data_IF_883019129329
#
_entry.id   IF_883019129329
#
_cell.length_a   1.000
_cell.length_b   1.000
_cell.length_c   1.000
_cell.angle_alpha   90.00
_cell.angle_beta   90.00
_cell.angle_gamma   90.00
#
_symmetry.space_group_name_H-M   'P 1'
#
loop_
_entity.id
_entity.type
_entity.pdbx_description
1 polymer ?
#
# COMPACT_ATOMS: atom_id res chain seq x y z
N UNK A 1 4.81 -12.79 -11.20
CA UNK A 1 3.84 -11.70 -10.59
C UNK A 1 3.95 -12.00 -8.81
N UNK A 2 3.46 -13.20 -8.23
CA UNK A 2 3.00 -13.51 -7.15
C UNK A 2 4.18 -13.33 -6.13
N UNK A 3 5.45 -14.02 -6.38
CA UNK A 3 6.81 -14.20 -5.27
C UNK A 3 7.55 -12.47 -5.29
N UNK A 4 7.00 -11.86 -6.15
CA UNK A 4 7.44 -10.08 -5.98
C UNK A 4 6.84 -9.46 -4.82
N UNK A 5 6.80 -8.62 -3.70
CA UNK A 5 6.35 -7.34 -3.35
C UNK A 5 6.31 -6.03 -4.06
N UNK A 6 5.50 -5.54 -3.63
CA UNK A 6 4.86 -4.40 -4.41
C UNK A 6 6.00 -3.13 -4.59
N UNK A 7 6.74 -3.30 -3.49
CA UNK A 7 7.68 -1.94 -3.33
C UNK A 7 9.05 -2.90 -4.08
N UNK A 8 9.30 -3.86 -4.18
CA UNK A 8 9.91 -4.34 -5.25
C UNK A 8 9.89 -4.03 -6.83
N UNK A 9 8.67 -4.17 -6.97
CA UNK A 9 7.98 -4.37 -8.50
C UNK A 9 8.26 -2.62 -8.77
N UNK A 10 7.68 -1.75 -7.38
CA UNK A 10 7.73 -0.17 -7.88
C UNK A 10 9.45 0.23 -8.43
N UNK A 11 10.26 -0.60 -7.22
CA UNK A 11 11.76 -0.25 -7.35
C UNK A 11 12.29 -0.38 -8.64
N UNK A 12 12.42 -1.58 -8.63
CA UNK A 12 12.77 -1.95 -10.52
C UNK A 12 11.91 -1.33 -11.57
N UNK A 13 10.78 -1.36 -11.49
CA UNK A 13 10.32 -0.52 -12.46
C UNK A 13 10.51 0.87 -12.60
N UNK A 14 10.77 1.92 -11.54
CA UNK A 14 11.36 2.96 -11.74
C UNK A 14 12.54 3.07 -11.99
N UNK A 15 13.61 2.24 -11.48
CA UNK A 15 15.16 2.15 -11.96
C UNK A 15 14.74 1.56 -13.77
N UNK A 16 14.19 0.73 -14.02
CA UNK A 16 13.66 0.45 -15.40
C UNK A 16 13.92 1.41 -15.92
N UNK A 17 12.65 2.94 -15.93
CA UNK A 17 12.75 3.86 -16.47
C UNK A 17 13.41 4.41 -15.85
N UNK A 18 14.36 4.61 -15.35
CA UNK A 18 15.74 5.75 -15.12
C UNK A 18 16.61 5.63 -16.11
N UNK A 19 16.56 4.38 -16.32
CA UNK A 19 17.55 3.65 -16.91
C UNK A 19 16.98 4.04 -18.92
N UNK A 20 16.01 3.91 -18.80
CA UNK A 20 15.09 3.96 -20.17
C UNK A 20 15.00 6.24 -20.55
N UNK A 21 14.79 6.46 -19.24
CA UNK A 21 15.05 8.13 -19.58
C UNK A 21 16.62 8.47 -19.90
N UNK A 22 17.28 7.69 -19.21
CA UNK A 22 18.73 8.39 -19.58
C UNK A 22 19.39 8.01 -20.83
N UNK A 23 18.91 6.87 -21.45
CA UNK A 23 18.98 6.29 -22.75
C UNK A 23 18.58 7.02 -23.64
N UNK A 24 17.14 7.32 -23.43
CA UNK A 24 16.76 8.86 -24.23
C UNK A 24 17.24 10.19 -24.29
N UNK A 25 18.03 10.37 -23.25
CA UNK A 25 18.72 11.68 -22.88
C UNK A 25 20.27 11.87 -23.74
N UNK A 26 21.09 10.39 -23.46
CA UNK A 26 22.34 10.16 -24.22
C UNK A 26 21.81 10.24 -25.90
N UNK A 27 20.78 9.71 -26.12
CA UNK A 27 19.87 10.01 -28.12
C UNK A 27 19.48 10.97 -28.36
N UNK A 28 19.39 12.07 -27.48
CA UNK A 28 18.84 13.50 -27.98
C UNK A 28 17.22 13.38 -27.74
N UNK A 29 16.83 12.20 -27.58
CA UNK A 29 15.20 12.35 -27.48
C UNK A 29 14.60 13.24 -26.39
N UNK A 30 15.28 13.31 -25.45
CA UNK A 30 15.14 14.42 -23.84
C UNK A 30 16.22 15.47 -24.14
N UNK A 31 16.09 16.86 -23.30
CA UNK A 31 16.57 17.88 -23.32
C UNK A 31 17.50 18.17 -22.55
N UNK A 32 18.42 17.13 -22.22
CA UNK A 32 18.88 17.08 -20.78
C UNK A 32 20.54 16.24 -20.91
N UNK A 33 21.02 16.16 -22.07
CA UNK A 33 22.04 15.46 -21.94
C UNK A 33 22.31 14.18 -21.39
N UNK A 34 23.76 13.43 -21.62
CA UNK A 34 24.24 12.37 -20.70
C UNK A 34 24.53 12.26 -19.46
N UNK A 35 24.83 13.46 -19.06
CA UNK A 35 25.33 13.97 -17.24
C UNK A 35 24.03 14.17 -16.33
N UNK A 36 23.51 15.32 -17.09
CA UNK A 36 22.76 15.83 -15.74
C UNK A 36 21.29 14.53 -15.38
N UNK A 37 21.26 14.00 -15.63
CA UNK A 37 20.08 12.97 -15.40
C UNK A 37 20.75 11.90 -14.23
N UNK A 38 22.08 11.67 -14.54
CA UNK A 38 22.78 10.78 -13.87
C UNK A 38 23.57 12.03 -12.21
N UNK A 39 24.28 13.13 -12.60
CA UNK A 39 23.80 14.29 -11.27
C UNK A 39 22.61 14.49 -10.47
N UNK A 40 21.36 14.41 -11.20
CA UNK A 40 19.84 14.57 -10.16
C UNK A 40 20.28 13.61 -9.59
N UNK A 41 20.15 11.93 -10.53
CA UNK A 41 20.20 10.88 -9.39
C UNK A 41 20.75 10.84 -7.97
N UNK A 42 21.94 10.97 -8.26
CA UNK A 42 22.86 11.02 -7.22
C UNK A 42 23.35 11.71 -6.27
N UNK A 43 22.44 13.15 -7.10
CA UNK A 43 21.88 13.90 -5.67
C UNK A 43 21.29 13.81 -4.26
N UNK A 44 19.88 12.92 -5.66
CA UNK A 44 18.77 12.85 -4.82
C UNK A 44 19.33 11.84 -3.98
N UNK A 45 19.89 10.41 -4.73
CA UNK A 45 20.15 9.43 -3.36
C UNK A 45 21.15 9.38 -2.44
N UNK A 46 22.06 10.51 -2.74
CA UNK A 46 22.87 10.97 -1.78
C UNK A 46 22.10 11.00 -0.58
N UNK A 47 21.27 12.78 -0.65
CA UNK A 47 20.19 12.90 -0.05
C UNK A 47 19.08 12.37 0.89
N UNK A 48 18.67 11.03 -0.08
CA UNK A 48 17.70 10.55 0.49
C UNK A 48 18.41 9.27 1.72
N UNK A 49 19.34 8.61 1.22
CA UNK A 49 20.24 7.81 2.09
C UNK A 49 21.12 8.29 3.02
N UNK A 50 21.65 9.62 3.23
CA UNK A 50 21.94 10.44 4.44
C UNK A 50 20.85 10.76 4.89
N UNK A 51 19.68 11.83 5.08
CA UNK A 51 19.00 11.76 5.84
C UNK A 51 18.38 10.34 6.26
N UNK A 52 17.76 9.47 5.56
CA UNK A 52 17.57 8.14 6.16
C UNK A 52 18.39 7.33 7.54
N UNK A 53 20.34 7.61 7.07
CA UNK A 53 20.52 7.36 7.55
C UNK A 53 21.19 7.88 9.37
N UNK A 54 21.19 8.99 9.14
CA UNK A 54 21.03 9.92 10.58
C UNK A 54 19.47 9.62 11.37
N UNK A 55 18.25 9.53 10.61
CA UNK A 55 17.40 9.68 11.16
C UNK A 55 16.93 8.34 11.89
N UNK A 56 17.52 7.20 11.22
CA UNK A 56 17.32 5.96 11.87
C UNK A 56 18.31 5.77 12.92
N UNK A 57 19.10 6.45 12.81
CA UNK A 57 20.32 6.30 14.32
C UNK A 57 19.62 7.10 15.56
N UNK A 58 19.02 8.48 15.17
CA UNK A 58 18.53 9.50 15.94
C UNK A 58 17.24 8.41 16.68
N UNK A 59 16.24 8.08 15.75
CA UNK A 59 14.86 7.34 16.35
C UNK A 59 15.57 6.03 16.71
N UNK A 60 16.41 5.41 16.70
CA UNK A 60 16.70 3.46 17.04
C UNK A 60 16.03 2.73 16.33
N UNK A 61 16.19 2.92 14.86
CA UNK A 61 15.22 2.44 13.84
C UNK A 61 15.88 1.56 12.60
N UNK A 62 15.44 0.73 12.48
CA UNK A 62 16.24 0.17 10.67
C UNK A 62 15.79 0.85 10.25
N UNK A 63 16.86 1.34 9.39
CA UNK A 63 17.00 1.69 7.84
C UNK A 63 15.97 1.39 6.66
N UNK A 64 15.48 2.04 5.78
CA UNK A 64 14.27 1.50 4.97
C UNK A 64 14.96 1.87 3.65
N UNK A 65 16.17 1.60 3.19
CA UNK A 65 17.02 1.29 1.78
C UNK A 65 16.12 1.49 0.74
N UNK A 66 14.83 0.33 0.77
CA UNK A 66 13.95 0.49 -0.78
C UNK A 66 13.03 1.84 -1.03
N UNK A 67 12.67 2.17 0.55
CA UNK A 67 12.07 3.10 0.86
C UNK A 67 12.48 4.40 0.22
N UNK A 68 13.62 4.42 0.21
CA UNK A 68 14.73 6.14 0.08
C UNK A 68 14.47 6.10 -1.40
N UNK A 69 15.29 4.81 -1.83
CA UNK A 69 15.64 4.36 -3.52
C UNK A 69 14.42 5.09 -4.27
N UNK A 70 13.18 4.56 -3.62
CA UNK A 70 11.77 4.71 -4.60
C UNK A 70 11.46 6.05 -4.15
N UNK A 71 11.45 7.21 -2.62
CA UNK A 71 11.43 8.04 -2.94
C UNK A 71 12.44 9.29 -3.83
N UNK A 72 14.24 8.86 -4.22
CA UNK A 72 15.15 9.13 -4.72
C UNK A 72 14.07 9.39 -6.24
N UNK A 73 13.97 8.13 -6.52
CA UNK A 73 13.12 8.10 -8.20
C UNK A 73 11.99 8.79 -8.40
N UNK A 74 10.91 9.09 -7.42
CA UNK A 74 9.92 9.25 -7.62
C UNK A 74 10.13 10.86 -7.88
N UNK A 75 11.08 11.57 -6.74
CA UNK A 75 11.65 12.91 -7.05
C UNK A 75 12.30 13.03 -8.37
N UNK A 76 12.96 12.23 -8.46
CA UNK A 76 13.49 12.39 -9.76
C UNK A 76 12.77 12.60 -11.17
N UNK A 77 11.92 11.99 -11.19
CA UNK A 77 10.91 11.90 -12.47
C UNK A 77 10.14 13.63 -12.04
N UNK A 78 9.91 14.33 -10.65
CA UNK A 78 9.03 15.31 -10.71
C UNK A 78 9.76 16.41 -10.96
N UNK A 79 11.49 16.63 -10.72
CA UNK A 79 11.90 17.43 -10.69
C UNK A 79 13.08 17.45 -12.00
N UNK A 80 13.01 18.69 -12.62
CA UNK A 80 13.69 18.48 -14.09
C UNK A 80 15.44 18.54 -13.57
N UNK A 81 16.20 17.34 -14.35
CA UNK A 81 17.68 17.21 -14.18
C UNK A 81 18.42 18.66 -14.17
N UNK A 82 19.43 19.29 -12.90
CA UNK A 82 19.46 20.63 -12.87
C UNK A 82 20.29 21.33 -13.57
N UNK A 83 20.18 22.49 -14.18
CA UNK A 83 20.87 23.45 -14.79
C UNK A 83 22.46 24.19 -14.43
N UNK A 84 22.04 24.75 -12.89
CA UNK A 84 22.73 25.06 -12.07
C UNK A 84 22.78 24.22 -10.63
N UNK A 85 24.01 24.29 -10.03
CA UNK A 85 24.53 24.14 -8.89
C UNK A 85 23.47 24.95 -7.68
N UNK A 86 22.50 25.55 -7.82
CA UNK A 86 21.39 26.12 -7.14
C UNK A 86 20.08 24.78 -6.92
N UNK A 87 20.27 24.73 -8.32
CA UNK A 87 18.71 24.14 -8.85
C UNK A 87 19.26 22.32 -7.94
N UNK A 88 20.40 22.11 -8.22
CA UNK A 88 20.91 20.75 -7.44
C UNK A 88 20.69 20.88 -6.00
N UNK A 89 21.19 22.08 -5.35
CA UNK A 89 21.40 21.86 -3.68
C UNK A 89 19.55 22.17 -3.30
N UNK A 90 18.74 22.46 -4.31
CA UNK A 90 17.29 22.77 -3.92
C UNK A 90 16.75 21.10 -4.31
N UNK A 91 17.09 20.33 -5.02
CA UNK A 91 16.47 19.41 -5.56
C UNK A 91 17.22 17.93 -4.31
N UNK A 92 18.62 18.62 -3.94
CA UNK A 92 18.82 18.09 -2.86
C UNK A 92 18.05 17.77 -1.42
N UNK A 93 17.68 19.13 -0.95
CA UNK A 93 16.49 19.85 0.22
C UNK A 93 15.14 18.54 -0.18
N UNK A 94 14.77 19.09 -1.32
CA UNK A 94 13.46 18.34 -1.71
C UNK A 94 13.87 16.90 -0.85
N UNK A 95 15.14 16.04 -1.14
CA UNK A 95 15.19 14.65 -1.17
C UNK A 95 15.13 14.85 0.44
N UNK A 96 16.12 15.48 1.39
CA UNK A 96 16.39 15.61 2.74
C UNK A 96 14.68 15.84 3.39
N UNK A 97 13.61 17.06 3.10
CA UNK A 97 12.77 17.00 3.48
C UNK A 97 11.48 15.80 3.54
N UNK A 98 11.65 15.41 2.21
CA UNK A 98 11.11 13.92 2.14
C UNK A 98 11.11 12.55 3.18
N UNK A 99 12.81 12.32 3.21
CA UNK A 99 12.93 11.98 4.44
C UNK A 99 12.78 11.74 5.40
N UNK A 100 12.73 13.08 5.68
CA UNK A 100 12.69 13.61 7.08
C UNK A 100 10.90 13.81 7.53
N UNK A 101 10.32 14.45 6.42
CA UNK A 101 8.80 14.16 6.76
C UNK A 101 8.40 12.50 7.47
N UNK A 102 9.19 11.14 6.93
CA UNK A 102 8.77 10.35 7.17
C UNK A 102 9.21 9.75 8.76
N UNK A 103 9.87 10.60 9.17
CA UNK A 103 10.01 10.43 10.48
C UNK A 103 9.19 11.36 11.71
N UNK A 104 9.29 12.68 11.26
CA UNK A 104 8.69 13.67 11.99
C UNK A 104 6.81 14.33 11.95
N UNK A 105 6.83 13.72 10.19
CA UNK A 105 5.24 13.56 10.18
C UNK A 105 4.32 12.26 10.12
N UNK A 106 4.83 12.17 11.30
CA UNK A 106 4.13 10.34 11.59
C UNK A 106 2.60 10.73 12.63
N UNK A 107 1.79 10.27 12.77
CA UNK A 107 0.71 9.66 13.92
C UNK A 107 0.76 8.21 13.59
N UNK A 108 0.85 7.72 15.08
CA UNK A 108 0.94 6.44 15.69
C UNK A 108 2.15 5.86 14.88
N UNK A 109 3.18 6.32 14.63
CA UNK A 109 4.02 5.85 13.46
C UNK A 109 4.45 5.40 12.21
N UNK A 110 3.21 6.37 11.58
CA UNK A 110 3.05 6.33 10.17
C UNK A 110 3.19 7.43 9.69
N UNK A 111 3.41 7.40 8.51
CA UNK A 111 3.36 8.87 7.35
C UNK A 111 2.18 9.03 6.95
N UNK A 112 1.36 9.84 6.85
CA UNK A 112 -0.13 10.57 6.56
C UNK A 112 0.23 10.84 5.02
N UNK A 113 1.39 11.62 4.93
CA UNK A 113 1.54 12.38 3.87
C UNK A 113 2.69 11.45 2.62
N UNK A 114 2.70 11.55 1.56
CA UNK A 114 3.10 11.23 0.80
C UNK A 114 5.08 11.83 0.44
N UNK A 115 6.09 11.15 1.01
CA UNK A 115 6.80 11.72 1.64
C UNK A 115 7.28 12.70 0.37
N UNK A 116 7.69 12.16 -0.92
CA UNK A 116 8.11 13.14 -2.16
C UNK A 116 7.30 14.27 -2.15
N UNK A 117 5.78 14.26 -2.26
CA UNK A 117 5.58 14.78 -2.18
C UNK A 117 5.29 16.06 -1.71
N UNK A 118 5.52 15.72 -0.01
CA UNK A 118 5.88 17.09 0.96
C UNK A 118 7.14 17.60 1.14
N UNK A 119 8.04 17.04 -0.17
CA UNK A 119 9.23 17.32 -0.38
C UNK A 119 9.36 18.46 -1.52
N UNK A 120 8.65 18.00 -2.42
CA UNK A 120 8.35 19.06 -3.63
C UNK A 120 7.80 20.36 -3.00
N UNK A 121 6.38 20.18 -2.60
CA UNK A 121 5.56 21.25 -2.12
C UNK A 121 6.61 22.04 -1.16
N UNK A 122 7.18 21.74 -0.02
CA UNK A 122 8.03 22.32 1.00
C UNK A 122 8.96 23.60 0.05
N UNK A 123 9.89 22.66 -1.17
CA UNK A 123 10.75 23.17 -1.90
C UNK A 123 10.27 24.43 -3.00
N UNK A 124 9.19 23.47 -3.54
CA UNK A 124 8.19 24.82 -4.52
C UNK A 124 7.69 25.76 -3.41
N UNK A 125 7.02 25.59 -2.56
CA UNK A 125 6.76 27.01 -1.91
C UNK A 125 7.70 28.21 -1.16
N UNK A 126 8.93 27.55 -0.90
CA UNK A 126 9.99 28.11 -1.03
C UNK A 126 10.67 29.02 -2.32
N UNK A 127 9.99 28.57 -3.26
CA UNK A 127 10.79 29.07 -4.41
C UNK A 127 12.14 29.00 -5.06
N UNK A 128 12.29 27.97 -4.42
CA UNK A 128 13.73 27.64 -4.68
C UNK A 128 14.08 26.47 -6.08
N UNK A 129 12.46 25.41 -6.18
CA UNK A 129 12.71 25.12 -7.91
C UNK A 129 11.19 24.11 -7.84
N UNK A 130 10.55 24.88 -9.01
CA UNK A 130 9.23 24.24 -9.24
C UNK A 130 9.36 22.66 -9.59
N UNK A 131 8.07 21.91 -9.71
CA UNK A 131 8.13 20.66 -9.88
C UNK A 131 7.49 20.74 -11.50
N UNK A 132 8.43 20.05 -12.17
CA UNK A 132 7.67 20.26 -13.56
C UNK A 132 7.29 19.00 -14.06
N UNK A 133 6.98 17.52 -13.37
CA UNK A 133 6.97 16.28 -13.78
C UNK A 133 7.24 15.69 -15.04
N UNK A 134 8.15 16.25 -15.35
CA UNK A 134 8.80 15.67 -16.86
C UNK A 134 8.92 14.31 -17.20
N UNK A 135 8.60 13.35 -16.41
CA UNK A 135 7.59 12.11 -16.41
C UNK A 135 6.53 12.26 -18.10
N UNK A 136 5.35 12.91 -17.26
CA UNK A 136 4.73 13.49 -18.18
C UNK A 136 4.90 13.80 -19.68
N UNK A 137 5.31 13.21 -20.54
CA UNK A 137 6.15 13.20 -22.06
C UNK A 137 5.70 12.22 -22.58
N UNK A 138 4.97 12.77 -23.88
CA UNK A 138 5.23 11.77 -25.14
C UNK A 138 5.99 10.43 -25.17
N UNK A 139 7.49 10.67 -25.05
CA UNK A 139 8.18 9.74 -25.34
C UNK A 139 7.98 8.51 -24.15
N UNK A 140 8.11 9.50 -22.50
CA UNK A 140 8.07 8.02 -21.58
C UNK A 140 6.95 7.66 -21.60
N UNK A 141 5.76 8.04 -21.89
CA UNK A 141 4.26 7.76 -22.10
C UNK A 141 4.33 6.01 -21.79
N UNK A 142 4.70 5.34 -23.29
CA UNK A 142 4.46 3.87 -23.32
C UNK A 142 5.41 3.53 -22.23
N UNK A 143 6.67 3.69 -21.59
CA UNK A 143 7.03 3.05 -20.26
C UNK A 143 6.19 3.22 -18.97
N UNK A 144 5.58 4.08 -18.79
CA UNK A 144 5.71 4.92 -17.61
C UNK A 144 3.86 3.94 -17.43
N UNK A 145 3.16 3.84 -18.70
CA UNK A 145 1.72 3.20 -18.60
C UNK A 145 1.92 1.55 -18.31
N UNK A 146 3.04 0.96 -18.80
CA UNK A 146 3.96 -0.58 -18.91
C UNK A 146 3.84 -0.81 -17.07
N UNK A 147 4.74 -0.06 -16.84
CA UNK A 147 5.00 0.31 -15.27
C UNK A 147 3.56 0.60 -14.54
N UNK A 148 2.75 1.38 -14.25
CA UNK A 148 1.41 1.33 -13.87
C UNK A 148 0.56 0.51 -14.05
N UNK A 149 0.13 -0.53 -15.11
CA UNK A 149 -0.45 -1.11 -15.19
C UNK A 149 0.52 -2.47 -14.45
N UNK A 150 1.33 -2.90 -14.19
CA UNK A 150 2.09 -3.68 -13.55
C UNK A 150 1.42 -3.53 -11.84
N UNK A 151 1.92 -2.06 -11.59
CA UNK A 151 1.81 -1.79 -9.77
C UNK A 151 0.08 -1.79 -10.02
N UNK A 152 -0.79 -1.41 -10.22
CA UNK A 152 -1.87 -1.48 -10.00
C UNK A 152 -2.73 -2.99 -10.05
N UNK A 153 -1.95 -3.84 -11.09
CA UNK A 153 -2.83 -5.05 -10.93
C UNK A 153 -1.90 -5.86 -9.96
N UNK A 154 -0.77 -5.80 -9.42
CA UNK A 154 -0.57 -6.18 -8.26
C UNK A 154 -1.11 -5.86 -6.69
N UNK A 155 -1.14 -4.65 -6.86
CA UNK A 155 -2.39 -4.25 -5.77
C UNK A 155 -3.76 -3.84 -6.08
N UNK A 156 -4.32 -4.71 -7.26
CA UNK A 156 -5.84 -4.71 -7.36
C UNK A 156 -6.22 -3.11 -6.84
N UNK A 157 -5.62 -2.52 -7.30
CA UNK A 157 -6.84 -0.62 -7.54
C UNK A 157 -7.12 -0.48 -8.86
N UNK A 158 -7.35 -0.90 -9.62
CA UNK A 158 -8.19 -0.22 -11.18
C UNK A 158 -9.13 0.46 -10.87
N UNK A 159 -9.98 0.27 -10.04
CA UNK A 159 -11.44 1.04 -10.02
C UNK A 159 -10.58 2.75 -8.93
N UNK A 160 -10.30 2.03 -8.18
CA UNK A 160 -9.44 3.87 -7.74
C UNK A 160 -8.60 4.82 -8.53
N UNK A 161 -7.73 3.86 -9.58
CA UNK A 161 -7.06 4.41 -10.57
C UNK A 161 -7.64 4.94 -11.86
N UNK A 162 -8.65 4.24 -11.94
CA UNK A 162 -9.46 4.71 -13.10
C UNK A 162 -10.63 5.85 -12.80
N UNK A 163 -11.28 6.07 -11.65
CA UNK A 163 -11.72 7.09 -11.21
C UNK A 163 -10.94 8.65 -11.11
N UNK A 164 -9.51 7.95 -10.54
CA UNK A 164 -8.66 9.34 -10.33
C UNK A 164 -8.29 10.00 -12.20
N UNK A 165 -8.29 9.11 -13.00
CA UNK A 165 -8.40 8.82 -14.23
C UNK A 165 -9.12 10.38 -14.83
N UNK A 166 -10.63 8.93 -14.67
CA UNK A 166 -11.42 10.11 -15.51
C UNK A 166 -11.96 10.89 -14.96
N UNK A 167 -11.45 10.98 -13.25
CA UNK A 167 -12.52 12.35 -13.14
C UNK A 167 -11.16 14.25 -13.14
N UNK A 168 -9.83 13.25 -13.14
CA UNK A 168 -8.78 14.49 -13.50
C UNK A 168 -9.00 14.45 -15.41
N UNK A 169 -9.12 13.63 -16.46
CA UNK A 169 -9.42 14.09 -17.75
C UNK A 169 -10.69 14.99 -17.68
N UNK A 170 -11.74 14.67 -16.88
CA UNK A 170 -13.16 15.08 -17.46
C UNK A 170 -12.80 16.85 -16.85
N UNK A 171 -12.46 16.53 -16.01
CA UNK A 171 -11.77 18.26 -15.35
C UNK A 171 -11.00 18.98 -15.82
N UNK A 172 -10.26 18.55 -16.47
CA UNK A 172 -8.38 19.25 -17.32
C UNK A 172 -9.50 19.60 -18.75
N UNK A 173 -10.35 18.39 -19.15
CA UNK A 173 -10.89 18.83 -20.64
C UNK A 173 -12.30 19.88 -20.36
N UNK A 174 -13.10 19.83 -19.20
CA UNK A 174 -13.90 20.82 -19.22
C UNK A 174 -13.36 21.71 -18.85
N UNK A 175 -12.45 22.35 -18.28
CA UNK A 175 -11.60 23.92 -18.08
C UNK A 175 -10.86 24.04 -19.04
N UNK A 176 -10.50 23.82 -19.87
CA UNK A 176 -9.73 23.82 -20.52
C UNK A 176 -10.85 24.63 -22.14
N UNK A 177 -11.89 23.37 -21.87
CA UNK A 177 -12.77 24.12 -23.43
C UNK A 177 -13.73 25.32 -22.83
N UNK A 178 -13.81 25.42 -21.74
CA UNK A 178 -13.90 26.78 -21.23
C UNK A 178 -13.39 27.85 -21.38
N UNK A 179 -12.01 27.95 -21.47
CA UNK A 179 -10.45 28.66 -21.60
C UNK A 179 -10.91 28.56 -23.14
N UNK A 180 -11.68 28.06 -23.87
CA UNK A 180 -11.41 28.22 -25.21
C UNK A 180 -10.06 27.41 -26.23
N UNK A 181 -10.19 26.51 -25.56
CA UNK A 181 -8.66 25.66 -26.29
C UNK A 181 -9.11 24.31 -26.88
N UNK A 182 -9.00 24.25 -28.21
CA UNK A 182 -9.34 23.02 -28.96
C UNK A 182 -9.27 21.39 -28.21
N UNK A 183 -10.47 20.68 -28.35
CA UNK A 183 -10.54 19.47 -27.84
C UNK A 183 -9.39 18.19 -27.82
N UNK A 184 -9.09 18.51 -29.39
CA UNK A 184 -7.90 17.49 -30.35
C UNK A 184 -6.54 18.07 -29.30
N UNK A 185 -6.57 19.08 -28.70
CA UNK A 185 -4.72 19.52 -28.27
C UNK A 185 -5.51 19.33 -26.10
N UNK A 186 -6.35 19.49 -26.03
CA UNK A 186 -6.62 19.31 -24.56
C UNK A 186 -6.78 17.50 -24.55
N UNK A 187 -6.97 16.80 -25.74
CA UNK A 187 -6.86 15.27 -25.09
C UNK A 187 -5.66 14.72 -25.20
N UNK A 188 -4.72 15.61 -26.33
CA UNK A 188 -3.45 14.75 -26.11
C UNK A 188 -2.33 15.23 -25.78
N UNK A 189 -2.52 16.48 -24.60
CA UNK A 189 -2.14 16.97 -23.47
C UNK A 189 -1.93 16.57 -22.09
N UNK A 190 -3.52 16.86 -22.27
CA UNK A 190 -4.15 15.47 -20.70
C UNK A 190 -3.39 14.29 -20.78
N UNK A 191 -3.32 13.58 -22.14
CA UNK A 191 -3.11 12.26 -22.23
C UNK A 191 -1.34 12.26 -22.16
N UNK A 192 -0.80 13.10 -22.91
CA UNK A 192 0.71 12.92 -22.87
C UNK A 192 1.60 13.54 -21.90
N UNK A 193 0.93 14.63 -21.96
CA UNK A 193 2.11 15.74 -21.14
C UNK A 193 1.67 15.80 -19.68
N UNK A 194 0.31 15.30 -19.51
CA UNK A 194 -0.11 16.16 -18.50
C UNK A 194 0.69 14.96 -17.20
N UNK A 195 0.75 14.62 -15.73
CA UNK A 195 1.14 13.55 -14.87
C UNK A 195 0.18 12.75 -14.60
N UNK A 196 -0.76 12.59 -15.09
CA UNK A 196 -1.84 11.99 -14.31
C UNK A 196 -1.97 10.34 -14.28
N UNK A 197 -0.77 9.69 -15.49
CA UNK A 197 -0.64 8.37 -15.72
C UNK A 197 0.46 8.36 -14.14
N UNK A 198 1.68 8.72 -14.20
CA UNK A 198 2.41 8.47 -13.68
C UNK A 198 1.82 9.04 -12.13
N UNK A 199 1.32 10.08 -11.80
CA UNK A 199 0.76 10.35 -10.45
C UNK A 199 -0.32 8.92 -9.84
N UNK A 200 -1.25 8.76 -10.88
CA UNK A 200 -2.37 7.74 -10.66
C UNK A 200 -2.10 6.51 -10.31
N UNK A 201 -1.15 5.99 -10.53
CA UNK A 201 -0.45 5.07 -10.57
C UNK A 201 1.05 4.51 -9.79
N UNK A 202 1.86 5.32 -9.82
CA UNK A 202 3.05 5.27 -8.47
C UNK A 202 2.59 5.92 -7.31
N UNK A 203 2.32 6.90 -7.50
CA UNK A 203 2.20 8.12 -6.24
C UNK A 203 0.73 7.47 -5.36
N UNK A 204 -0.31 7.66 -6.32
CA UNK A 204 -1.75 7.47 -5.90
C UNK A 204 -1.83 6.50 -4.62
N UNK A 205 -1.27 5.35 -5.17
CA UNK A 205 -1.68 4.11 -4.95
C UNK A 205 -0.58 3.27 -3.94
N UNK A 206 0.30 4.28 -3.16
CA UNK A 206 1.06 4.25 -1.80
C UNK A 206 0.00 3.32 -0.98
N UNK A 207 0.45 2.47 -0.47
CA UNK A 207 -0.61 1.55 0.65
C UNK A 207 -0.89 2.65 1.85
N UNK A 208 0.17 3.42 2.23
CA UNK A 208 0.45 4.01 3.77
C UNK A 208 -0.73 5.26 3.55
N UNK A 209 -0.88 5.83 2.95
CA UNK A 209 -1.52 6.70 2.37
C UNK A 209 -3.39 6.54 1.86
N UNK A 210 -3.34 5.70 1.42
CA UNK A 210 -4.49 5.33 0.48
C UNK A 210 -5.98 4.41 1.29
N UNK A 211 -6.85 5.28 1.56
CA UNK A 211 -7.76 4.40 2.15
C UNK A 211 -7.93 2.70 2.22
N UNK A 212 -8.07 1.63 3.37
CA UNK A 212 -8.00 0.40 3.21
C UNK A 212 -9.63 0.13 2.03
N UNK A 213 -10.92 0.89 2.32
CA UNK A 213 -12.39 0.27 2.05
C UNK A 213 -12.23 0.68 0.49
N UNK A 214 -12.72 -0.39 -0.40
CA UNK A 214 -12.99 0.36 -1.76
C UNK A 214 -14.11 1.26 -2.18
N UNK A 215 -14.98 1.85 -1.66
CA UNK A 215 -15.52 3.10 -1.72
C UNK A 215 -14.69 3.93 -1.27
N UNK A 216 -14.10 4.21 -0.36
CA UNK A 216 -13.07 5.26 -0.15
C UNK A 216 -12.34 5.61 -1.20
N UNK A 217 -11.53 4.33 -1.67
CA UNK A 217 -10.60 4.90 -2.38
C UNK A 217 -11.12 4.82 -3.84
N UNK A 218 -12.15 4.84 -4.30
CA UNK A 218 -12.84 5.27 -5.66
C UNK A 218 -12.83 7.05 -4.91
N UNK A 219 -13.75 7.29 -3.72
CA UNK A 219 -13.92 8.74 -3.64
C UNK A 219 -12.18 9.29 -3.27
N UNK A 220 -11.13 8.54 -2.81
CA UNK A 220 -10.42 9.02 -3.11
C UNK A 220 -9.62 9.73 -4.36
N UNK A 221 -9.73 8.88 -5.24
CA UNK A 221 -9.35 8.52 -6.25
C UNK A 221 -9.97 9.86 -7.12
N UNK A 222 -11.25 10.11 -7.07
CA UNK A 222 -12.13 11.48 -8.03
C UNK A 222 -11.58 12.61 -7.24
N UNK A 223 -11.68 12.25 -5.68
CA UNK A 223 -11.22 13.93 -4.95
C UNK A 223 -9.68 14.39 -5.31
N UNK A 224 -8.64 13.47 -5.55
CA UNK A 224 -7.34 13.86 -6.06
C UNK A 224 -7.42 14.14 -7.52
N UNK A 225 -8.34 13.53 -8.54
CA UNK A 225 -7.97 13.72 -9.84
C UNK A 225 -8.94 14.78 -10.27
N UNK A 226 -10.12 15.20 -9.60
CA UNK A 226 -10.60 16.79 -9.77
C UNK A 226 -9.72 17.64 -9.04
N UNK A 227 -8.89 17.39 -8.49
CA UNK A 227 -7.98 18.49 -7.56
C UNK A 227 -7.21 18.83 -8.43
N UNK A 228 -6.04 17.94 -8.61
CA UNK A 228 -5.06 18.03 -9.85
C UNK A 228 -5.32 18.62 -10.86
N UNK A 229 -6.72 18.79 -11.56
CA UNK A 229 -6.85 19.79 -12.65
C UNK A 229 -7.73 20.85 -12.17
N UNK A 230 -7.90 20.91 -10.93
CA UNK A 230 -8.30 22.56 -10.83
C UNK A 230 -7.12 23.82 -11.05
N UNK A 231 -7.43 24.83 -11.54
CA UNK A 231 -6.24 25.90 -11.54
C UNK A 231 -6.93 26.84 -10.04
N UNK A 232 -7.73 25.83 -9.22
CA UNK A 232 -7.31 26.71 -7.94
C UNK A 232 -5.90 27.58 -7.20
N UNK A 233 -6.40 28.51 -6.99
CA UNK A 233 -5.38 29.20 -6.01
C UNK A 233 -6.17 29.93 -4.72
N UNK A 234 -5.34 29.66 -4.12
CA UNK A 234 -5.35 30.00 -2.66
C UNK A 234 -4.65 31.15 -2.27
N UNK A 235 -5.21 32.59 -2.43
CA UNK A 235 -3.71 33.47 -2.22
C UNK A 235 -2.97 33.29 -2.99
N UNK A 236 -1.28 33.17 -2.90
CA UNK A 236 -0.29 32.53 -3.83
C UNK A 236 0.21 31.20 -3.91
N UNK A 237 -0.75 30.35 -3.30
CA UNK A 237 -0.43 29.28 -3.61
C UNK A 237 -1.23 28.57 -4.62
N UNK A 238 -0.96 28.19 -5.68
CA UNK A 238 -1.48 27.52 -7.09
C UNK A 238 -1.94 26.03 -6.40
N UNK A 239 -2.95 24.93 -7.09
CA UNK A 239 -3.29 23.78 -6.73
C UNK A 239 -1.77 23.34 -7.90
N UNK A 240 -1.61 22.23 -7.23
CA UNK A 240 -0.20 21.84 -7.35
C UNK A 240 -0.56 19.70 -7.91
N UNK A 241 -0.32 19.37 -8.34
CA UNK A 241 -0.09 18.08 -8.88
C UNK A 241 0.15 17.47 -6.75
N UNK A 242 1.36 17.69 -6.40
CA UNK A 242 1.58 17.13 -4.45
C UNK A 242 0.61 18.14 -4.00
N UNK A 243 0.43 19.33 -4.07
CA UNK A 243 -0.95 19.45 -2.84
C UNK A 243 -2.13 18.77 -2.97
N UNK A 244 -2.80 18.21 -4.72
CA UNK A 244 -3.77 17.68 -4.52
C UNK A 244 -3.79 16.03 -3.80
N UNK A 245 -2.51 15.68 -4.19
CA UNK A 245 -2.46 14.39 -3.29
C UNK A 245 -2.01 14.63 -2.16
N UNK A 246 -1.35 15.35 -1.21
CA UNK A 246 -1.53 15.33 0.24
C UNK A 246 -3.01 15.59 0.94
N UNK A 247 -3.75 16.79 0.08
CA UNK A 247 -5.17 16.86 0.68
C UNK A 247 -5.71 15.37 0.63
N UNK A 248 -5.44 14.83 -0.93
CA UNK A 248 -6.22 13.33 -0.57
C UNK A 248 -5.71 12.15 0.69
N UNK A 249 -3.97 12.60 0.90
CA UNK A 249 -3.74 11.65 1.94
C UNK A 249 -4.47 12.14 3.24
N UNK A 250 -4.56 13.20 3.31
CA UNK A 250 -5.37 13.86 4.60
C UNK A 250 -6.96 12.97 4.54
N UNK A 251 -7.73 13.51 3.26
CA UNK A 251 -9.05 12.71 3.22
C UNK A 251 -8.74 11.20 3.46
N UNK A 252 -7.72 10.47 3.34
CA UNK A 252 -7.33 9.30 3.34
C UNK A 252 -7.44 8.83 4.73
N UNK A 253 -6.73 9.60 5.78
CA UNK A 253 -6.27 9.42 7.01
C UNK A 253 -7.39 9.61 7.93
N UNK A 254 -8.19 10.83 7.85
CA UNK A 254 -9.34 11.49 8.61
C UNK A 254 -10.66 9.90 8.48
N UNK A 255 -10.72 9.46 7.12
CA UNK A 255 -11.97 8.94 6.83
C UNK A 255 -11.57 7.32 7.44
N UNK A 256 -10.42 7.06 7.77
CA UNK A 256 -9.54 5.70 7.80
C UNK A 256 -8.52 5.45 8.89
N UNK A 257 -8.59 6.31 9.84
CA UNK A 257 -7.50 5.88 10.61
C UNK A 257 -7.01 4.98 11.07
N UNK A 258 -5.45 4.42 10.77
CA UNK A 258 -5.06 3.22 10.87
C UNK A 258 -4.09 3.09 11.81
N UNK A 259 -4.53 2.90 12.98
CA UNK A 259 -3.48 2.43 14.44
C UNK A 259 -2.77 1.41 13.66
N UNK A 260 -1.78 1.33 14.17
CA UNK A 260 -0.86 0.14 14.53
C UNK A 260 -1.39 -0.75 15.64
N UNK A 261 -1.94 -2.15 15.61
CA UNK A 261 -2.14 -2.85 16.54
C UNK A 261 -0.57 -3.70 16.77
N UNK A 262 -0.33 -3.51 18.00
CA UNK A 262 0.64 -3.93 18.84
C UNK A 262 0.23 -5.81 19.66
N UNK A 263 0.32 -6.47 19.24
CA UNK A 263 -0.19 -7.52 19.49
C UNK A 263 1.24 -8.79 20.33
N UNK A 264 0.72 -8.96 21.70
CA UNK A 264 1.89 -9.87 22.46
C UNK A 264 1.45 -11.42 22.07
N UNK A 265 2.71 -11.85 21.97
CA UNK A 265 2.26 -13.58 21.70
C UNK A 265 2.29 -14.13 23.19
N UNK A 266 0.93 -15.05 23.88
CA UNK A 266 1.25 -15.81 24.20
C UNK A 266 1.21 -16.93 24.30
N UNK A 267 0.80 -17.81 23.18
CA UNK A 267 0.95 -19.29 23.07
C UNK A 267 1.22 -19.47 21.38
N UNK A 268 2.03 -20.79 20.75
CA UNK A 268 2.37 -21.26 19.71
C UNK A 268 1.97 -22.72 20.10
N UNK A 269 0.72 -23.18 19.47
CA UNK A 269 0.41 -24.50 19.53
C UNK A 269 0.58 -25.15 18.19
N UNK A 270 1.22 -26.47 18.21
CA UNK A 270 0.79 -27.07 16.43
C UNK A 270 -0.70 -27.87 17.21
N UNK A 271 -1.92 -27.44 15.88
CA UNK A 271 -3.00 -28.27 15.78
C UNK A 271 -3.16 -29.23 14.93
N UNK A 272 -2.22 -29.37 13.93
CA UNK A 272 -2.58 -30.46 12.82
C UNK A 272 -0.80 -30.44 12.19
N UNK A 273 -0.91 -31.45 11.00
CA UNK A 273 0.35 -31.95 10.68
C UNK A 273 0.74 -30.14 9.95
N UNK A 274 1.88 -29.70 10.35
CA UNK A 274 2.51 -28.79 10.34
C UNK A 274 1.25 -27.52 9.86
N UNK A 275 0.36 -26.94 10.36
CA UNK A 275 -0.13 -26.05 10.97
C UNK A 275 -0.04 -25.87 12.81
N UNK A 276 0.26 -24.69 12.81
CA UNK A 276 0.28 -23.70 14.31
C UNK A 276 -1.11 -23.14 14.59
N UNK A 277 -0.96 -22.71 15.60
CA UNK A 277 -2.11 -21.65 16.44
C UNK A 277 -1.15 -20.64 16.67
N UNK A 278 -1.07 -19.28 16.65
CA UNK A 278 -0.11 -18.43 17.41
C UNK A 278 -1.13 -17.82 17.58
N UNK A 279 -1.44 -17.59 18.99
CA UNK A 279 -2.33 -16.94 19.98
C UNK A 279 -1.44 -15.61 20.50
N UNK A 280 -2.25 -14.36 20.42
CA UNK A 280 -1.77 -13.25 20.11
C UNK A 280 -2.96 -12.33 21.49
N UNK A 281 -2.35 -11.65 22.76
CA UNK A 281 -3.12 -10.48 23.11
C UNK A 281 -3.18 -9.23 22.89
N UNK A 282 -3.86 -8.48 22.00
CA UNK A 282 -4.06 -7.14 21.68
C UNK A 282 -3.41 -6.16 23.00
N UNK A 283 -2.79 -5.11 23.01
CA UNK A 283 -1.99 -4.66 23.66
C UNK A 283 -3.22 -2.95 23.91
N UNK A 284 -4.00 -3.16 22.86
CA UNK A 284 -5.01 -1.84 22.72
C UNK A 284 -6.16 -2.67 22.44
N UNK A 285 -7.33 -1.54 22.88
CA UNK A 285 -8.77 -2.29 22.34
C UNK A 285 -8.76 -2.38 21.15
N UNK A 286 -9.38 -3.44 20.19
CA UNK A 286 -8.97 -3.59 18.94
C UNK A 286 -10.72 -4.14 18.87
N UNK A 287 -11.20 -4.29 17.21
CA UNK A 287 -12.54 -4.62 17.33
C UNK A 287 -12.34 -4.78 15.67
N UNK A 288 -12.97 -6.19 14.96
CA UNK A 288 -13.17 -6.68 13.64
C UNK A 288 -14.21 -7.53 13.72
N UNK A 289 -14.37 -7.76 12.50
CA UNK A 289 -15.82 -8.46 11.70
C UNK A 289 -15.31 -9.56 11.65
N UNK A 290 -16.00 -11.00 12.44
CA UNK A 290 -15.48 -12.34 11.06
C UNK A 290 -15.15 -12.43 10.00
N UNK A 291 -13.97 -13.05 9.50
CA UNK A 291 -13.71 -13.41 8.27
C UNK A 291 -12.46 -11.85 7.81
N UNK A 292 -12.27 -11.28 8.43
CA UNK A 292 -11.61 -10.16 8.33
C UNK A 292 -10.07 -10.64 8.63
N UNK A 293 -9.02 -10.21 7.68
CA UNK A 293 -7.51 -10.28 7.93
C UNK A 293 -6.87 -8.90 8.62
N UNK A 294 -5.65 -9.51 8.62
CA UNK A 294 -4.54 -8.28 8.94
C UNK A 294 -3.03 -8.63 8.37
N UNK A 295 -2.56 -7.39 8.53
CA UNK A 295 -1.02 -7.15 8.03
C UNK A 295 -0.44 -7.73 8.79
N UNK A 296 0.32 -8.49 9.31
CA UNK A 296 1.75 -8.60 10.13
C UNK A 296 2.78 -7.96 9.61
N UNK A 297 3.83 -7.00 10.19
CA UNK A 297 4.95 -6.76 10.02
C UNK A 297 5.76 -7.31 11.05
N UNK A 298 7.00 -8.00 10.73
CA UNK A 298 8.37 -8.83 11.36
C UNK A 298 9.47 -7.72 10.91
N UNK A 299 10.14 -7.35 12.12
CA UNK A 299 11.56 -6.81 11.76
C UNK A 299 12.38 -8.29 11.16
N UNK A 300 13.10 -8.39 9.97
CA UNK A 300 13.96 -9.53 9.33
C UNK A 300 15.43 -8.69 9.05
N UNK A 301 16.69 -9.17 9.45
CA UNK A 301 17.67 -8.51 9.28
C UNK A 301 18.16 -8.61 7.93
N UNK A 302 17.26 -10.26 7.02
CA UNK A 302 17.68 -10.38 5.70
C UNK A 302 16.04 -10.95 5.05
N UNK A 303 15.62 -9.95 4.39
CA UNK A 303 14.15 -10.01 3.85
C UNK A 303 14.15 -10.97 2.79
N UNK A 304 13.23 -11.74 2.46
CA UNK A 304 13.17 -12.17 0.81
C UNK A 304 12.45 -11.31 -0.21
N UNK A 305 11.73 -11.66 -1.44
CA UNK A 305 11.66 -10.62 -2.36
C UNK A 305 9.97 -10.60 -1.74
N UNK A 306 9.81 -10.94 -1.21
CA UNK A 306 8.17 -11.04 -0.66
C UNK A 306 8.16 -9.92 0.56
N UNK A 307 9.36 -9.36 1.39
CA UNK A 307 9.31 -8.59 2.28
C UNK A 307 9.00 -8.96 3.23
N UNK A 308 8.44 -7.93 4.42
CA UNK A 308 8.57 -8.24 5.99
C UNK A 308 7.56 -8.02 5.99
N UNK A 309 6.56 -8.46 5.58
CA UNK A 309 4.54 -8.20 5.49
C UNK A 309 4.50 -9.31 4.95
N UNK A 310 3.34 -10.06 5.61
CA UNK A 310 2.17 -10.65 5.31
C UNK A 310 0.98 -10.93 6.00
N UNK A 311 0.19 -10.83 5.61
CA UNK A 311 -1.88 -10.79 5.93
C UNK A 311 -2.24 -12.21 6.23
N UNK A 312 -2.72 -12.23 7.54
CA UNK A 312 -2.97 -13.18 7.78
C UNK A 312 -4.90 -13.19 7.60
N UNK A 313 -5.54 -14.08 7.86
CA UNK A 313 -6.85 -14.19 8.34
C UNK A 313 -6.92 -14.08 9.92
N UNK A 314 -7.97 -13.40 10.68
CA UNK A 314 -8.15 -13.45 11.97
C UNK A 314 -9.09 -14.94 11.97
N UNK A 315 -8.01 -15.98 12.46
CA UNK A 315 -8.94 -17.12 13.22
C UNK A 315 -9.84 -17.22 13.89
N UNK A 316 -9.61 -16.35 14.74
CA UNK A 316 -10.93 -15.49 16.51
C UNK A 316 -11.76 -14.94 15.62
N UNK A 317 -13.23 -15.20 16.58
CA UNK A 317 -14.55 -14.58 16.85
C UNK A 317 -13.61 -12.68 17.49
N UNK A 318 -14.43 -12.10 17.02
CA UNK A 318 -14.64 -10.83 17.66
C UNK A 318 -15.38 -10.92 18.88
N UNK A 319 -15.79 -12.16 19.45
CA UNK A 319 -16.00 -12.68 20.89
C UNK A 319 -14.81 -12.63 21.87
N UNK A 320 -13.81 -13.59 21.17
CA UNK A 320 -13.11 -14.25 22.18
C UNK A 320 -12.19 -13.00 22.31
N UNK A 321 -11.35 -12.76 23.58
CA UNK A 321 -10.57 -12.21 24.08
C UNK A 321 -9.27 -11.72 23.18
N UNK A 322 -8.46 -12.87 22.60
CA UNK A 322 -7.01 -13.16 21.78
C UNK A 322 -7.04 -12.91 20.59
N UNK A 323 -6.30 -12.61 19.73
CA UNK A 323 -6.59 -12.68 18.45
C UNK A 323 -5.97 -14.00 17.90
N UNK A 324 -6.16 -14.69 17.25
CA UNK A 324 -5.71 -16.22 16.76
C UNK A 324 -5.54 -16.04 15.06
N UNK A 325 -3.99 -16.49 14.90
CA UNK A 325 -3.65 -17.07 13.65
C UNK A 325 -3.32 -18.75 13.65
N UNK A 326 -3.89 -19.20 12.40
CA UNK A 326 -4.05 -20.19 11.95
C UNK A 326 -2.51 -20.42 10.84
N UNK A 327 -1.38 -20.94 10.96
CA UNK A 327 -0.46 -21.12 9.89
C UNK A 327 0.18 -22.53 9.44
N UNK A 328 0.03 -22.33 8.46
CA UNK A 328 0.61 -23.72 7.75
C UNK A 328 2.24 -23.28 7.33
N UNK A 329 2.91 -24.09 8.60
CA UNK A 329 4.86 -24.01 7.83
C UNK A 329 5.49 -25.30 7.20
N UNK A 330 5.32 -24.95 6.19
CA UNK A 330 5.48 -26.26 5.14
C UNK A 330 7.34 -25.45 4.77
N UNK A 331 8.47 -26.57 4.70
CA UNK A 331 9.69 -26.42 4.54
C UNK A 331 10.10 -26.86 3.30
N UNK A 332 11.08 -26.01 2.81
CA UNK A 332 12.20 -24.63 3.48
C UNK A 332 10.34 -23.50 3.79
N UNK A 333 11.17 -23.01 4.97
CA UNK A 333 10.38 -21.89 5.47
C UNK A 333 10.87 -20.63 5.04
N UNK A 334 9.93 -19.55 4.59
CA UNK A 334 10.62 -18.23 3.77
C UNK A 334 10.61 -17.66 5.16
N UNK A 335 12.00 -16.35 5.18
CA UNK A 335 12.14 -15.43 5.87
C UNK A 335 11.09 -15.08 7.25
N UNK A 336 9.70 -15.11 6.62
CA UNK A 336 8.79 -14.48 6.93
C UNK A 336 8.19 -15.92 8.03
N UNK A 337 8.09 -16.57 7.72
CA UNK A 337 7.49 -17.72 8.68
C UNK A 337 8.92 -18.55 9.41
N UNK A 338 9.98 -18.36 8.85
CA UNK A 338 11.43 -18.73 9.50
C UNK A 338 11.56 -17.77 10.70
N UNK A 339 10.99 -16.51 10.72
CA UNK A 339 10.83 -15.80 12.04
C UNK A 339 9.81 -15.95 12.93
N UNK A 340 8.66 -16.11 11.76
CA UNK A 340 7.32 -16.31 12.74
C UNK A 340 7.82 -17.42 14.00
N UNK A 341 8.15 -18.56 13.61
CA UNK A 341 8.65 -19.50 14.54
C UNK A 341 9.84 -19.87 15.33
N UNK A 342 10.25 -18.40 15.26
CA UNK A 342 11.40 -18.59 16.30
C UNK A 342 10.81 -17.28 17.40
N UNK A 343 9.64 -16.80 17.26
CA UNK A 343 9.03 -16.25 18.49
C UNK A 343 8.29 -16.51 19.70
N UNK A 344 9.05 -16.09 20.72
CA UNK A 344 8.82 -16.61 22.33
C UNK A 344 8.00 -16.08 22.59
N UNK A 345 7.15 -16.54 23.78
CA UNK A 345 5.87 -15.64 24.78
C UNK A 345 6.56 -14.95 25.28
N UNK A 346 5.85 -13.45 24.86
CA UNK A 346 6.13 -12.17 25.09
C UNK A 346 6.60 -11.64 24.35
N UNK A 347 6.85 -12.21 23.17
CA UNK A 347 6.94 -10.93 22.16
C UNK A 347 5.90 -10.34 21.10
N UNK A 348 6.53 -9.11 21.15
CA UNK A 348 5.18 -7.86 20.27
C UNK A 348 5.55 -8.38 18.74
N UNK A 349 4.39 -8.46 18.52
CA UNK A 349 4.24 -8.27 16.96
C UNK A 349 3.56 -7.21 16.03
N UNK A 350 4.17 -6.44 15.67
CA UNK A 350 2.94 -5.04 15.12
C UNK A 350 1.97 -5.65 13.75
N UNK A 351 1.34 -5.16 14.38
CA UNK A 351 -0.27 -5.43 12.90
C UNK A 351 -0.71 -3.99 12.67
N UNK A 352 -0.96 -4.31 10.97
CA UNK A 352 -1.54 -3.15 10.57
C UNK A 352 -2.62 -3.47 9.71
N UNK A 353 -3.33 -2.27 9.30
CA UNK A 353 -3.83 -2.59 7.78
C UNK A 353 -5.70 -3.65 8.15
N UNK A 354 -6.39 -4.24 9.07
CA UNK A 354 -7.40 -4.73 9.13
C UNK A 354 -8.40 -4.26 8.09
N UNK A 355 -8.42 -5.62 7.53
CA UNK A 355 -9.28 -5.61 5.96
C UNK A 355 -10.33 -6.78 5.63
N UNK A 356 -10.73 -6.72 4.87
CA UNK A 356 -11.28 -8.24 4.03
C UNK A 356 -12.84 -7.57 3.85
N UNK A 357 -13.73 -8.06 2.59
CA UNK A 357 -14.96 -7.88 2.69
C UNK A 357 -15.37 -9.23 2.76
N UNK A 358 -15.10 -10.69 3.41
CA UNK A 358 -15.47 -11.91 3.71
C UNK A 358 -16.16 -12.21 4.67
N UNK A 359 -17.47 -11.44 5.08
CA UNK A 359 -17.80 -10.72 6.01
C UNK A 359 -19.29 -11.59 5.84
N UNK A 360 -20.14 -11.76 6.89
CA UNK A 360 -21.49 -12.40 6.63
C UNK A 360 -22.70 -11.71 6.04
N UNK A 361 -23.34 -11.40 5.34
CA UNK A 361 -24.58 -10.92 4.42
C UNK A 361 -25.37 -10.41 5.63
N UNK A 362 -25.71 -9.16 5.62
CA UNK A 362 -26.55 -8.96 6.27
C UNK A 362 -27.80 -9.55 6.62
N UNK A 363 -28.45 -9.98 5.59
CA UNK A 363 -29.31 -10.64 5.23
C UNK A 363 -29.01 -12.27 5.81
N UNK A 364 -30.30 -12.47 7.17
CA UNK A 364 -29.97 -14.10 7.84
C UNK A 364 -30.68 -15.06 7.23
N UNK A 365 -31.63 -14.52 6.70
CA UNK A 365 -32.47 -15.61 5.57
C UNK A 365 -31.64 -16.40 4.80
N UNK A 366 -30.37 -15.96 3.94
CA UNK A 366 -29.87 -16.51 3.37
C UNK A 366 -28.75 -17.76 3.16
N UNK A 367 -29.31 -18.89 2.39
CA UNK A 367 -28.43 -20.24 2.67
C UNK A 367 -26.81 -19.67 1.98
N UNK A 368 -25.83 -19.91 2.90
CA UNK A 368 -24.57 -19.97 2.82
C UNK A 368 -23.81 -21.61 2.54
N UNK A 369 -23.15 -21.10 1.05
CA UNK A 369 -22.31 -22.07 0.69
C UNK A 369 -20.90 -22.09 1.45
N UNK A 370 -19.93 -22.87 2.28
CA UNK A 370 -18.63 -21.89 2.50
C UNK A 370 -17.85 -23.46 1.44
N UNK A 371 -16.51 -23.06 1.19
CA UNK A 371 -15.50 -23.64 0.54
C UNK A 371 -14.23 -23.81 1.45
N UNK A 372 -13.90 -24.44 1.85
CA UNK A 372 -12.66 -24.17 2.52
C UNK A 372 -11.59 -25.74 2.40
N UNK A 373 -10.28 -25.02 1.73
CA UNK A 373 -9.08 -26.00 1.13
C UNK A 373 -7.58 -26.26 2.29
N UNK A 374 -7.97 -27.16 3.49
CA UNK A 374 -6.74 -26.58 4.19
C UNK A 374 -6.74 -25.88 5.20
N UNK A 375 -5.71 -24.99 5.40
CA UNK A 375 -6.08 -23.68 6.56
C UNK A 375 -6.37 -22.31 5.95
N UNK A 376 -7.13 -22.47 4.85
CA UNK A 376 -8.03 -21.49 4.24
C UNK A 376 -9.64 -21.63 4.90
N UNK A 377 -9.25 -22.37 5.99
CA UNK A 377 -10.59 -22.75 6.78
C UNK A 377 -10.62 -21.73 7.92
N UNK A 378 -9.64 -20.75 7.82
CA UNK A 378 -9.55 -19.75 9.15
C UNK A 378 -10.76 -18.65 9.42
N UNK A 379 -11.00 -18.39 8.13
CA UNK A 379 -12.25 -17.21 8.00
C UNK A 379 -13.20 -17.64 8.96
N UNK A 380 -13.74 -19.12 8.11
CA UNK A 380 -14.70 -20.22 8.46
C UNK A 380 -14.55 -20.00 9.81
N UNK A 381 -13.87 -20.66 10.32
CA UNK A 381 -13.66 -20.28 12.11
C UNK A 381 -14.00 -19.44 12.75
N UNK A 382 -13.66 -18.40 12.25
CA UNK A 382 -13.60 -17.17 12.58
C UNK A 382 -15.47 -16.95 12.36
N UNK A 383 -15.98 -16.78 11.75
CA UNK A 383 -17.24 -16.69 11.36
C UNK A 383 -18.20 -17.92 12.03
N UNK A 384 -18.31 -18.84 12.27
CA UNK A 384 -18.52 -20.43 12.88
C UNK A 384 -18.59 -19.94 14.34
N UNK A 385 -17.45 -19.73 15.22
CA UNK A 385 -17.23 -19.13 16.06
C UNK A 385 -17.97 -18.16 16.86
N UNK A 386 -18.10 -17.38 16.14
CA UNK A 386 -18.73 -15.65 16.11
C UNK A 386 -20.47 -16.06 16.13
N UNK A 387 -20.77 -17.09 15.40
CA UNK A 387 -22.42 -17.49 15.35
C UNK A 387 -22.56 -18.62 16.37
N UNK A 388 -21.73 -19.12 17.40
CA UNK A 388 -21.92 -19.74 18.16
C UNK A 388 -22.08 -18.96 19.59
N UNK A 389 -20.83 -18.14 19.52
CA UNK A 389 -20.83 -17.26 20.52
C UNK A 389 -22.18 -16.58 20.76
N UNK A 390 -22.52 -16.04 19.54
CA UNK A 390 -24.05 -15.10 19.42
C UNK A 390 -25.05 -15.70 19.45
N UNK A 391 -25.20 -16.65 19.17
CA UNK A 391 -26.54 -17.71 19.71
C UNK A 391 -27.13 -17.23 18.40
N UNK A 392 -27.22 -17.02 17.13
CA UNK A 392 -27.15 -17.12 15.80
C UNK A 392 -27.53 -18.31 14.80
N UNK A 393 -28.41 -18.79 14.68
CA UNK A 393 -28.72 -20.02 13.48
C UNK A 393 -29.06 -19.79 12.36
N UNK A 394 -27.91 -19.72 11.88
CA UNK A 394 -27.64 -19.89 10.01
C UNK A 394 -27.82 -21.32 9.08
N UNK A 395 -28.51 -21.20 8.03
CA UNK A 395 -28.07 -22.32 7.11
C UNK A 395 -26.98 -22.21 6.62
N UNK A 396 -25.97 -22.98 7.23
CA UNK A 396 -24.81 -23.18 6.32
C UNK A 396 -24.25 -24.50 6.06
N UNK A 397 -23.52 -24.68 4.94
CA UNK A 397 -23.06 -26.18 3.86
C UNK A 397 -21.75 -25.63 4.14
N UNK A 398 -20.67 -25.99 5.35
CA UNK A 398 -19.13 -26.02 4.98
C UNK A 398 -18.77 -27.39 4.05
N UNK A 399 -18.25 -27.25 2.91
CA UNK A 399 -17.31 -28.16 2.51
C UNK A 399 -15.68 -27.96 2.88
N UNK A 400 -14.98 -28.72 3.34
CA UNK A 400 -13.73 -28.48 4.29
C UNK A 400 -12.55 -29.77 3.51
N UNK A 401 -12.12 -29.13 2.84
CA UNK A 401 -11.26 -30.36 1.51
C UNK A 401 -9.38 -30.22 2.21
N UNK A 402 -8.96 -31.12 2.74
CA UNK A 402 -7.74 -31.55 2.97
C UNK A 402 -7.23 -32.20 2.37
N UNK A 403 -6.10 -32.11 1.61
CA UNK A 403 -4.92 -33.36 1.14
C UNK A 403 -4.37 -34.71 2.13
N UNK A 404 -4.88 -34.15 3.73
CA UNK A 404 -4.24 -35.06 4.14
C UNK A 404 -5.24 -34.70 5.58
N UNK A 405 -5.56 -36.16 6.21
CA UNK A 405 -6.82 -35.57 7.61
C UNK A 405 -6.12 -35.18 8.85
N UNK A 406 -4.46 -35.34 8.73
CA UNK A 406 -3.53 -34.91 10.02
C UNK A 406 -3.79 -33.26 9.80
N UNK A 407 -3.91 -32.61 8.59
CA UNK A 407 -3.87 -31.11 8.37
C UNK A 407 -5.37 -30.51 8.61
N UNK A 408 -6.29 -31.16 9.09
CA UNK A 408 -7.76 -31.06 9.54
C UNK A 408 -7.93 -30.45 10.53
N UNK A 409 -7.99 -29.22 10.96
CA UNK A 409 -8.21 -28.16 11.91
C UNK A 409 -9.08 -27.49 12.89
N UNK A 410 -9.59 -27.30 13.90
CA UNK A 410 -10.47 -26.42 14.82
C UNK A 410 -12.12 -27.93 14.59
N UNK A 411 -11.74 -28.79 15.19
CA UNK A 411 -12.62 -29.69 14.44
C UNK A 411 -14.55 -29.34 15.70
N UNK A 412 -13.31 -29.32 16.95
CA UNK A 412 -14.36 -28.95 18.18
C UNK A 412 -15.62 -28.08 17.72
N UNK A 413 -15.11 -26.68 17.36
CA UNK A 413 -15.71 -25.88 16.98
C UNK A 413 -16.55 -26.11 15.90
N UNK A 414 -16.66 -26.78 15.30
CA UNK A 414 -17.75 -27.34 13.88
C UNK A 414 -18.14 -28.60 14.31
N UNK A 415 -18.05 -29.29 15.45
CA UNK A 415 -19.32 -30.03 15.99
C UNK A 415 -20.24 -29.99 16.74
N UNK A 416 -19.42 -28.44 16.99
CA UNK A 416 -20.37 -27.72 18.30
C UNK A 416 -21.67 -26.86 17.23
N UNK A 417 -20.86 -26.39 16.04
CA UNK A 417 -21.84 -25.83 15.64
C UNK A 417 -22.78 -26.24 14.87
N UNK A 418 -22.70 -27.67 14.52
CA UNK A 418 -24.11 -28.40 14.35
C UNK A 418 -25.69 -28.01 15.03
N UNK A 419 -25.22 -27.61 16.18
CA UNK A 419 -26.76 -27.07 17.26
C UNK A 419 -27.08 -26.08 16.06
N UNK A 420 -26.02 -25.22 15.83
CA UNK A 420 -26.74 -23.68 14.90
C UNK A 420 -27.31 -23.94 13.81
N UNK A 421 -27.42 -24.99 13.33
CA UNK A 421 -27.89 -24.78 11.58
C UNK A 421 -26.75 -25.21 10.71
N UNK A 422 -25.50 -25.35 11.05
CA UNK A 422 -24.37 -24.99 10.72
C UNK A 422 -23.86 -26.84 9.51
N UNK A 423 -23.87 -27.14 8.52
CA UNK A 423 -23.30 -28.45 8.47
C UNK A 423 -21.91 -28.78 8.01
N UNK A 424 -21.11 -29.28 8.46
CA UNK A 424 -19.58 -29.41 7.90
C UNK A 424 -19.69 -30.56 7.08
N UNK A 425 -19.86 -30.61 5.40
CA UNK A 425 -18.74 -32.14 4.84
C UNK A 425 -17.13 -31.84 5.08
N UNK A 426 -16.43 -33.03 4.95
CA UNK A 426 -15.56 -33.11 5.21
C UNK A 426 -15.18 -33.84 3.10
N UNK A 427 -14.25 -33.37 2.78
CA UNK A 427 -13.76 -33.54 1.25
C UNK A 427 -12.64 -34.34 1.24
#
# INVERSE_FOLDING_TARGET
MNKLSMYKIMLWGLRGLFAVSWLLSITGQLPYGPYRPLISISILLGACFGTSYIFSKLYKVTPNSESSNITALILYFIFQPPKTVLEGVAIGLAGVIAIASKYLLTIHQRHILNPAAVGAVVVGSLGLVQSRWWVGSAVLFPFVLILGVLIVRKIHRFPMVAAFIVAGFVTAVGIGLRDGTQITTLIRDTTLSFPLLFLGTVMLTEPFTTPPRKSLQVMYGIIVGVLLSTRVSIGDISMTPEIALLLGNVFGYVTSPRRRLPLRLISIKEIGSTIFEYRFKPIVPFTFKAGQYIELTLPLNHGDLRGNRRSFTIASSPTEEDIIFGIKEVLPLHSFKAKMSKLRKGDIVTATSLAGDFTLPKDTSLPLVFIAGGIGVTPFRSIIKYLIDSKQQRDITLFYAVSDPAQMVYFEIFDEAKKYGIKVVKV
#
